data_IF_946407933971
#
_entry.id   IF_946407933971
#
_cell.length_a   1.000
_cell.length_b   1.000
_cell.length_c   1.000
_cell.angle_alpha   90.00
_cell.angle_beta   90.00
_cell.angle_gamma   90.00
#
_symmetry.space_group_name_H-M   'P 1'
#
loop_
_entity.id
_entity.type
_entity.pdbx_description
1 polymer ?
#
# COMPACT_ATOMS: atom_id res chain seq x y z
N UNK A 1 -14.09 -40.11 29.05
CA UNK A 1 -15.82 -39.35 29.21
C UNK A 1 -16.06 -38.33 29.12
N UNK A 2 -16.31 -38.18 27.71
CA UNK A 2 -17.22 -36.52 27.56
C UNK A 2 -18.04 -36.25 27.72
N UNK A 3 -18.42 -34.61 28.85
CA UNK A 3 -19.32 -34.59 28.92
C UNK A 3 -20.19 -33.59 27.57
N UNK A 4 -21.49 -33.94 27.21
CA UNK A 4 -22.43 -32.95 26.29
C UNK A 4 -23.24 -32.04 26.98
N UNK A 5 -22.88 -30.37 26.87
CA UNK A 5 -23.45 -29.59 26.77
C UNK A 5 -25.25 -29.87 26.85
N UNK A 6 -25.90 -29.84 27.70
CA UNK A 6 -27.52 -30.18 27.22
C UNK A 6 -27.95 -28.38 26.43
N UNK A 7 -28.35 -28.38 25.59
CA UNK A 7 -29.36 -27.35 24.86
C UNK A 7 -30.64 -27.28 24.76
N UNK A 8 -31.23 -26.70 25.95
CA UNK A 8 -32.76 -26.17 26.17
C UNK A 8 -33.29 -25.30 24.62
N UNK A 9 -34.14 -26.23 23.95
CA UNK A 9 -34.80 -25.90 23.54
C UNK A 9 -36.40 -25.03 24.34
N UNK A 10 -36.58 -24.00 23.85
CA UNK A 10 -37.79 -23.03 24.68
C UNK A 10 -38.64 -22.67 23.92
N UNK A 11 -40.00 -22.83 23.70
CA UNK A 11 -40.66 -22.97 23.28
C UNK A 11 -41.48 -21.63 22.70
N UNK A 12 -41.80 -21.70 21.24
CA UNK A 12 -42.49 -20.60 19.99
C UNK A 12 -43.25 -20.13 20.88
N UNK A 13 -43.81 -19.03 20.69
CA UNK A 13 -44.58 -18.10 20.55
C UNK A 13 -45.33 -17.75 19.17
N UNK A 14 -46.44 -17.62 18.97
CA UNK A 14 -47.15 -17.12 18.11
C UNK A 14 -46.70 -16.02 16.79
N UNK A 15 -46.25 -15.46 15.55
CA UNK A 15 -45.91 -14.52 15.03
C UNK A 15 -47.48 -13.81 14.42
N UNK A 16 -47.54 -12.77 15.26
CA UNK A 16 -48.47 -11.52 14.51
C UNK A 16 -47.65 -11.18 13.22
N UNK A 17 -48.25 -10.86 12.17
CA UNK A 17 -47.74 -10.97 10.64
C UNK A 17 -47.15 -9.64 10.05
N UNK A 18 -47.12 -8.84 11.49
CA UNK A 18 -47.04 -7.40 10.91
C UNK A 18 -45.78 -6.24 11.76
N UNK A 19 -44.80 -7.13 12.71
CA UNK A 19 -43.61 -6.88 13.37
C UNK A 19 -42.78 -8.07 13.09
N UNK A 20 -41.37 -7.47 12.33
CA UNK A 20 -39.93 -7.25 12.31
C UNK A 20 -39.33 -6.89 13.78
N UNK A 21 -39.41 -7.95 14.34
CA UNK A 21 -38.05 -8.03 15.82
C UNK A 21 -36.54 -8.51 15.08
N UNK A 22 -35.55 -7.44 15.17
CA UNK A 22 -33.89 -7.75 14.99
C UNK A 22 -33.49 -7.97 16.65
N UNK A 23 -33.12 -9.02 16.97
CA UNK A 23 -31.99 -9.05 17.92
C UNK A 23 -30.83 -9.08 17.73
N UNK A 24 -29.85 -7.98 18.26
CA UNK A 24 -28.48 -8.13 18.31
C UNK A 24 -28.01 -8.32 19.43
N UNK A 25 -26.68 -9.08 19.26
CA UNK A 25 -26.32 -9.71 20.56
C UNK A 25 -25.86 -9.13 21.47
N UNK A 26 -25.43 -9.29 22.42
CA UNK A 26 -24.59 -8.33 23.41
C UNK A 26 -25.42 -6.82 23.76
N UNK A 27 -26.41 -7.38 24.70
CA UNK A 27 -26.28 -6.62 26.30
C UNK A 27 -27.07 -4.99 26.25
N UNK A 28 -27.89 -4.86 24.83
CA UNK A 28 -28.27 -3.79 25.22
C UNK A 28 -30.04 -3.33 24.37
N UNK A 29 -31.11 -2.54 25.08
CA UNK A 29 -32.96 -2.58 24.89
C UNK A 29 -33.03 -2.95 23.44
N UNK A 30 -33.79 -4.25 22.98
CA UNK A 30 -34.63 -4.00 22.42
C UNK A 30 -35.72 -2.78 22.16
N UNK A 31 -35.69 -2.04 20.60
CA UNK A 31 -36.07 -1.47 19.96
C UNK A 31 -37.19 -2.33 19.16
N UNK A 32 -38.30 -1.58 19.27
CA UNK A 32 -39.86 -2.06 18.46
C UNK A 32 -39.79 -0.54 17.68
N UNK A 33 -40.17 -0.94 16.49
CA UNK A 33 -40.31 -0.15 14.81
C UNK A 33 -41.90 -0.81 14.58
N UNK A 34 -42.68 0.78 14.60
CA UNK A 34 -44.02 0.16 14.13
C UNK A 34 -43.63 1.20 12.36
N UNK A 35 -44.36 0.21 11.02
CA UNK A 35 -44.52 1.00 9.92
C UNK A 35 -45.86 1.30 9.75
N UNK A 36 -45.94 2.31 9.32
CA UNK A 36 -47.64 3.09 9.15
C UNK A 36 -47.41 2.71 7.22
N UNK A 37 -48.36 1.98 6.83
CA UNK A 37 -48.74 1.90 5.68
C UNK A 37 -49.33 2.59 4.77
N UNK A 38 -48.23 2.94 3.76
CA UNK A 38 -48.70 4.19 2.79
C UNK A 38 -49.73 3.66 2.10
N UNK A 39 -50.81 4.89 1.68
CA UNK A 39 -51.69 4.50 0.65
C UNK A 39 -51.75 4.16 -0.90
N UNK A 40 -52.14 3.06 -1.38
CA UNK A 40 -51.99 2.83 -2.70
C UNK A 40 -52.80 3.82 -3.56
N UNK A 41 -52.34 4.25 -4.67
CA UNK A 41 -52.59 5.51 -5.23
C UNK A 41 -52.86 5.02 -6.83
N UNK A 42 -53.63 4.75 -7.61
CA UNK A 42 -53.86 3.84 -8.46
C UNK A 42 -54.25 5.03 -10.10
N UNK A 43 -53.45 4.80 -11.13
CA UNK A 43 -53.62 5.00 -12.74
C UNK A 43 -53.71 6.52 -12.87
N UNK A 44 -52.65 7.08 -13.52
CA UNK A 44 -53.00 7.09 -14.72
C UNK A 44 -52.76 6.64 -16.40
N UNK A 45 -53.76 7.43 -17.14
CA UNK A 45 -54.37 6.43 -18.49
C UNK A 45 -52.74 6.62 -19.73
N UNK A 46 -52.70 5.43 -20.54
CA UNK A 46 -51.84 5.40 -22.13
C UNK A 46 -53.04 6.26 -22.89
N UNK A 47 -51.43 7.65 -23.04
CA UNK A 47 -52.20 8.49 -24.55
C UNK A 47 -51.19 7.16 -25.62
N UNK A 48 -52.19 6.11 -26.12
CA UNK A 48 -51.87 5.69 -27.65
C UNK A 48 -52.39 6.11 -28.42
N UNK A 49 -51.63 6.36 -30.10
CA UNK A 49 -52.57 6.57 -31.18
C UNK A 49 -52.95 7.76 -31.61
N UNK A 50 -51.71 8.35 -31.98
CA UNK A 50 -51.40 9.80 -32.62
C UNK A 50 -50.15 9.81 -33.64
N UNK A 51 -49.68 8.75 -34.37
CA UNK A 51 -48.68 9.20 -35.52
C UNK A 51 -48.47 8.28 -36.46
N UNK A 52 -49.43 8.67 -37.37
CA UNK A 52 -49.40 8.47 -38.76
C UNK A 52 -49.87 9.35 -39.47
N UNK A 53 -49.19 10.22 -39.98
CA UNK A 53 -49.43 10.73 -41.72
C UNK A 53 -47.86 11.35 -41.82
N UNK A 54 -47.88 11.10 -42.82
CA UNK A 54 -46.87 11.10 -43.58
C UNK A 54 -46.33 12.88 -44.10
N UNK A 55 -45.77 13.66 -42.99
CA UNK A 55 -45.18 15.11 -43.64
C UNK A 55 -43.83 14.75 -44.43
N UNK A 56 -43.26 13.96 -45.17
CA UNK A 56 -42.27 14.11 -45.88
C UNK A 56 -41.90 15.54 -46.51
N UNK A 57 -41.28 16.02 -44.91
CA UNK A 57 -40.26 17.43 -44.75
C UNK A 57 -39.39 17.00 -44.64
N UNK A 58 -37.92 17.06 -45.65
CA UNK A 58 -36.99 16.06 -45.48
C UNK A 58 -36.00 17.44 -44.70
N UNK A 59 -36.78 18.01 -43.55
CA UNK A 59 -35.80 18.90 -43.12
C UNK A 59 -35.63 18.36 -41.55
N UNK A 60 -34.61 17.81 -41.16
CA UNK A 60 -34.18 17.34 -39.74
C UNK A 60 -33.84 18.70 -38.92
N UNK A 61 -34.23 17.95 -38.09
CA UNK A 61 -33.93 19.06 -37.05
C UNK A 61 -32.38 20.45 -37.03
N UNK A 62 -32.29 21.59 -37.24
CA UNK A 62 -31.81 21.95 -37.72
C UNK A 62 -30.74 22.21 -36.35
N UNK A 63 -29.38 21.62 -36.87
CA UNK A 63 -28.95 21.32 -36.03
C UNK A 63 -27.57 22.37 -35.65
N UNK A 64 -27.73 23.60 -37.02
CA UNK A 64 -26.71 24.38 -37.12
C UNK A 64 -26.97 25.60 -35.91
N UNK A 65 -28.08 25.37 -34.95
CA UNK A 65 -27.97 26.23 -33.56
C UNK A 65 -26.94 25.64 -32.37
N UNK A 66 -26.72 24.16 -32.50
CA UNK A 66 -25.93 23.44 -31.61
C UNK A 66 -24.38 23.82 -31.75
N UNK A 67 -23.48 24.81 -30.37
CA UNK A 67 -22.54 25.10 -30.50
C UNK A 67 -21.92 23.73 -29.95
N UNK A 68 -21.70 23.08 -30.79
CA UNK A 68 -20.57 21.74 -30.01
C UNK A 68 -19.19 22.35 -30.26
N UNK A 69 -18.45 22.95 -30.60
CA UNK A 69 -17.28 23.51 -30.39
C UNK A 69 -16.90 24.11 -29.03
N UNK A 70 -18.03 24.68 -28.35
CA UNK A 70 -17.65 25.00 -26.78
C UNK A 70 -17.98 23.60 -25.85
N UNK A 71 -18.54 22.88 -26.20
CA UNK A 71 -18.58 21.40 -25.15
C UNK A 71 -17.27 21.03 -24.97
N UNK A 72 -16.96 21.06 -23.56
CA UNK A 72 -15.35 20.73 -23.31
C UNK A 72 -15.55 19.99 -21.87
N UNK A 73 -16.60 19.62 -21.25
CA UNK A 73 -17.43 18.39 -20.28
C UNK A 73 -17.93 17.67 -20.91
N UNK A 74 -18.92 16.44 -19.25
CA UNK A 74 -19.18 16.04 -19.57
C UNK A 74 -20.67 16.41 -19.43
N UNK A 75 -20.88 17.42 -18.55
CA UNK A 75 -21.82 18.31 -18.70
C UNK A 75 -22.62 19.10 -19.66
N UNK A 76 -21.32 19.54 -20.32
CA UNK A 76 -22.02 20.09 -21.37
C UNK A 76 -22.73 19.58 -22.05
N UNK A 77 -21.98 18.23 -22.65
CA UNK A 77 -22.33 17.16 -23.64
C UNK A 77 -23.65 16.71 -23.24
N UNK A 78 -24.23 16.22 -22.17
CA UNK A 78 -25.36 16.05 -21.25
C UNK A 78 -26.77 16.97 -21.76
N UNK A 79 -25.67 18.50 -21.28
CA UNK A 79 -27.11 19.59 -21.90
C UNK A 79 -27.29 20.02 -23.83
N UNK A 80 -26.29 19.17 -24.49
CA UNK A 80 -26.51 19.23 -25.55
C UNK A 80 -27.61 18.52 -26.07
N UNK A 81 -26.94 17.10 -25.77
CA UNK A 81 -28.04 15.65 -26.04
C UNK A 81 -29.44 16.29 -25.31
N UNK A 82 -29.46 16.83 -24.06
CA UNK A 82 -31.06 17.24 -23.73
C UNK A 82 -31.71 18.00 -24.77
N UNK A 83 -30.66 18.83 -25.20
CA UNK A 83 -31.18 20.34 -26.43
C UNK A 83 -31.50 19.40 -27.61
N UNK A 84 -30.79 18.64 -28.14
CA UNK A 84 -31.38 17.69 -29.16
C UNK A 84 -32.07 16.76 -29.02
N UNK A 85 -32.53 16.39 -28.04
CA UNK A 85 -33.52 15.07 -27.69
C UNK A 85 -34.84 16.17 -27.29
N UNK A 86 -35.01 17.26 -26.97
CA UNK A 86 -36.33 18.06 -27.24
C UNK A 86 -36.51 18.90 -28.52
N UNK A 87 -35.10 18.60 -29.52
CA UNK A 87 -35.50 19.65 -30.60
C UNK A 87 -36.03 18.05 -31.69
N UNK A 88 -35.98 17.40 -31.12
CA UNK A 88 -36.47 15.81 -31.60
C UNK A 88 -37.68 15.62 -31.31
N UNK A 89 -38.47 16.84 -30.82
CA UNK A 89 -39.56 16.38 -29.75
C UNK A 89 -39.93 15.38 -28.94
N UNK A 90 -38.86 14.84 -28.10
CA UNK A 90 -38.50 14.59 -26.88
C UNK A 90 -39.29 12.81 -27.06
N UNK A 91 -38.65 12.08 -28.70
CA UNK A 91 -38.89 10.43 -28.59
C UNK A 91 -39.09 9.88 -27.26
N UNK A 92 -39.90 8.87 -27.05
CA UNK A 92 -39.91 8.10 -25.94
C UNK A 92 -38.59 7.33 -25.93
N UNK A 93 -38.39 6.91 -24.13
CA UNK A 93 -37.04 6.24 -24.39
C UNK A 93 -37.24 4.70 -24.65
N UNK A 94 -38.50 4.30 -24.81
CA UNK A 94 -39.07 2.55 -25.86
C UNK A 94 -39.19 3.13 -26.81
N UNK A 95 -39.43 4.01 -27.89
CA UNK A 95 -39.11 4.46 -29.08
C UNK A 95 -37.57 4.43 -29.52
N UNK A 96 -36.87 4.95 -29.07
CA UNK A 96 -35.53 4.98 -28.81
C UNK A 96 -34.37 3.85 -28.78
N UNK A 97 -34.87 2.66 -27.78
CA UNK A 97 -34.70 1.43 -28.09
C UNK A 97 -35.05 0.48 -28.90
N UNK A 98 -36.07 0.34 -29.51
CA UNK A 98 -36.92 -0.34 -30.44
C UNK A 98 -36.50 0.28 -31.85
N UNK A 99 -36.26 1.06 -32.17
CA UNK A 99 -35.47 2.08 -33.20
C UNK A 99 -34.04 1.78 -33.40
N UNK A 100 -33.45 1.76 -31.87
CA UNK A 100 -32.04 0.78 -32.34
C UNK A 100 -31.45 0.00 -32.24
N UNK A 101 -33.09 -1.20 -32.10
CA UNK A 101 -33.12 -2.92 -32.17
C UNK A 101 -33.57 -2.82 -33.94
N UNK A 102 -34.39 -1.74 -34.38
CA UNK A 102 -34.76 -2.30 -35.79
C UNK A 102 -33.44 -1.88 -36.93
N UNK A 103 -32.79 -1.02 -36.25
CA UNK A 103 -31.48 -0.27 -37.08
C UNK A 103 -30.30 -1.24 -37.21
N UNK A 104 -30.06 -1.99 -38.63
CA UNK A 104 -29.29 -2.27 -38.75
C UNK A 104 -27.35 -1.67 -38.09
N UNK A 105 -26.02 -2.60 -37.23
CA UNK A 105 -25.20 -1.35 -37.01
C UNK A 105 -25.59 -0.57 -36.00
N UNK A 106 -26.60 -0.69 -35.16
CA UNK A 106 -26.95 0.39 -34.19
C UNK A 106 -26.68 0.00 -32.80
N UNK A 107 -25.74 0.55 -32.04
CA UNK A 107 -25.72 0.27 -30.87
C UNK A 107 -26.79 0.05 -29.79
N UNK A 108 -26.64 -0.95 -28.92
CA UNK A 108 -28.45 -0.97 -27.92
C UNK A 108 -28.73 0.47 -27.19
N UNK A 109 -29.50 0.91 -27.40
CA UNK A 109 -30.50 2.18 -26.43
C UNK A 109 -31.11 1.54 -25.26
N UNK A 110 -30.58 1.04 -24.09
CA UNK A 110 -31.21 1.02 -23.32
C UNK A 110 -31.80 1.87 -22.79
N UNK A 111 -32.83 2.04 -22.19
CA UNK A 111 -33.58 3.44 -21.67
C UNK A 111 -32.86 3.28 -20.51
N UNK A 112 -32.05 2.74 -19.30
CA UNK A 112 -31.44 3.25 -18.25
C UNK A 112 -30.17 3.74 -18.57
N UNK A 113 -29.51 3.28 -20.05
CA UNK A 113 -28.32 4.13 -20.24
C UNK A 113 -28.60 5.41 -21.24
N UNK A 114 -29.63 5.45 -21.68
CA UNK A 114 -29.87 7.13 -22.23
C UNK A 114 -30.39 8.12 -21.34
N UNK A 115 -31.11 7.55 -20.13
CA UNK A 115 -31.63 7.85 -19.09
C UNK A 115 -30.31 8.27 -18.38
N UNK A 116 -29.55 8.06 -17.76
CA UNK A 116 -28.15 8.39 -17.22
C UNK A 116 -27.30 9.07 -17.66
N UNK A 117 -27.02 8.73 -19.68
CA UNK A 117 -26.40 9.94 -20.07
C UNK A 117 -26.58 11.45 -20.28
N UNK A 118 -28.53 11.33 -20.55
CA UNK A 118 -29.17 12.34 -20.69
C UNK A 118 -29.00 13.13 -19.27
N UNK A 119 -28.85 12.40 -18.46
CA UNK A 119 -28.54 12.97 -17.04
C UNK A 119 -27.16 13.98 -16.60
N UNK A 120 -26.34 13.19 -17.05
CA UNK A 120 -24.87 13.27 -17.72
C UNK A 120 -24.62 12.13 -16.11
N UNK A 121 -25.15 11.43 -15.78
CA UNK A 121 -24.58 10.47 -14.59
C UNK A 121 -23.52 9.64 -15.35
N UNK A 122 -23.54 9.07 -16.57
CA UNK A 122 -22.76 8.32 -17.35
C UNK A 122 -22.68 8.74 -18.76
N UNK A 123 -21.06 8.67 -18.76
CA UNK A 123 -20.31 9.12 -19.82
C UNK A 123 -20.86 8.19 -20.98
N UNK A 124 -21.31 8.83 -22.50
CA UNK A 124 -21.57 7.93 -23.14
C UNK A 124 -20.39 6.78 -23.88
N UNK A 125 -20.76 5.62 -24.28
CA UNK A 125 -19.48 5.13 -25.07
C UNK A 125 -19.59 5.54 -26.91
N UNK A 126 -19.00 6.17 -27.56
CA UNK A 126 -19.13 6.64 -28.74
C UNK A 126 -19.71 5.84 -29.94
N UNK A 127 -20.24 4.73 -30.02
CA UNK A 127 -21.25 4.24 -30.62
C UNK A 127 -22.82 4.36 -30.16
N UNK A 128 -22.82 3.93 -29.20
CA UNK A 128 -23.92 5.08 -28.25
C UNK A 128 -24.37 6.24 -28.43
N UNK A 129 -23.73 7.18 -28.29
CA UNK A 129 -23.71 8.79 -29.16
C UNK A 129 -24.08 8.62 -29.88
N UNK A 130 -23.54 8.15 -30.99
CA UNK A 130 -23.84 8.09 -32.58
C UNK A 130 -25.26 7.65 -32.50
N UNK A 131 -25.80 6.38 -32.26
CA UNK A 131 -27.14 5.57 -32.35
C UNK A 131 -27.98 6.78 -31.89
N UNK A 132 -27.72 7.23 -30.65
CA UNK A 132 -28.69 8.27 -29.99
C UNK A 132 -29.00 9.29 -30.96
N UNK A 133 -27.81 10.07 -31.55
CA UNK A 133 -27.90 10.86 -32.14
C UNK A 133 -28.85 10.98 -33.85
N UNK A 134 -28.36 9.93 -34.08
CA UNK A 134 -28.96 9.31 -35.16
C UNK A 134 -30.80 8.84 -35.21
N UNK A 135 -31.04 8.36 -34.17
CA UNK A 135 -32.58 8.04 -33.66
C UNK A 135 -32.78 9.68 -33.47
N UNK A 136 -32.55 10.77 -32.99
CA UNK A 136 -32.85 12.35 -33.25
C UNK A 136 -33.30 12.35 -34.08
N UNK A 137 -33.13 12.19 -35.24
CA UNK A 137 -32.81 12.93 -36.76
C UNK A 137 -32.32 13.24 -37.30
N UNK A 138 -30.75 13.14 -36.47
CA UNK A 138 -29.60 13.88 -37.40
C UNK A 138 -28.61 12.77 -38.22
N UNK A 139 -28.93 13.33 -39.57
CA UNK A 139 -27.77 12.12 -40.48
C UNK A 139 -26.81 12.06 -40.05
N UNK A 140 -26.08 10.91 -40.66
CA UNK A 140 -24.72 10.37 -40.75
C UNK A 140 -23.72 11.43 -40.95
N UNK A 141 -23.60 12.32 -42.22
CA UNK A 141 -23.03 13.19 -42.61
C UNK A 141 -22.79 13.90 -41.33
N UNK A 142 -23.66 14.23 -40.44
CA UNK A 142 -23.51 15.39 -39.52
C UNK A 142 -23.37 15.20 -38.44
N UNK A 143 -22.50 13.73 -38.36
CA UNK A 143 -22.16 13.15 -36.86
C UNK A 143 -20.69 13.72 -36.74
N UNK A 144 -20.02 14.65 -37.43
CA UNK A 144 -18.57 14.53 -37.46
C UNK A 144 -18.38 15.63 -36.13
N UNK A 145 -18.79 16.81 -36.01
CA UNK A 145 -18.95 17.56 -34.91
C UNK A 145 -19.39 16.95 -33.64
N UNK A 146 -20.44 15.93 -33.59
CA UNK A 146 -20.59 15.07 -32.61
C UNK A 146 -19.73 14.51 -32.08
N UNK A 147 -18.71 13.72 -32.72
CA UNK A 147 -17.65 12.86 -32.62
C UNK A 147 -16.68 13.52 -32.43
N UNK A 148 -16.18 14.90 -32.42
CA UNK A 148 -14.96 16.10 -32.32
C UNK A 148 -15.14 16.21 -30.74
N UNK A 149 -16.36 16.41 -30.26
CA UNK A 149 -17.02 17.04 -28.96
C UNK A 149 -16.78 15.37 -28.25
N UNK A 150 -17.42 14.53 -28.53
CA UNK A 150 -17.18 13.45 -27.90
C UNK A 150 -15.99 13.16 -27.63
N UNK A 151 -14.25 12.70 -28.53
CA UNK A 151 -13.67 12.84 -28.35
C UNK A 151 -12.39 13.86 -27.70
N UNK A 152 -13.11 14.59 -27.51
CA UNK A 152 -12.35 15.89 -26.80
C UNK A 152 -12.79 15.61 -25.38
N UNK A 153 -13.73 15.12 -24.59
CA UNK A 153 -14.58 15.18 -23.57
C UNK A 153 -13.74 13.66 -23.16
N UNK A 154 -13.81 12.55 -24.01
CA UNK A 154 -13.29 11.25 -23.94
C UNK A 154 -11.92 11.26 -23.30
N UNK A 155 -10.78 12.01 -23.81
CA UNK A 155 -9.64 12.29 -23.98
C UNK A 155 -9.71 12.07 -21.88
N UNK A 156 -10.41 13.63 -21.78
CA UNK A 156 -9.92 14.41 -20.53
C UNK A 156 -10.87 13.55 -19.69
N UNK A 157 -11.98 12.27 -19.77
CA UNK A 157 -12.70 11.39 -18.55
C UNK A 157 -11.50 10.55 -18.37
N UNK A 158 -10.94 9.95 -19.71
CA UNK A 158 -9.96 8.83 -19.51
C UNK A 158 -9.18 9.12 -17.99
N UNK A 159 -8.25 10.76 -18.32
CA UNK A 159 -7.52 10.94 -16.89
C UNK A 159 -8.28 10.66 -15.64
N UNK A 160 -9.06 11.22 -15.68
CA UNK A 160 -9.93 11.70 -14.80
C UNK A 160 -9.93 10.45 -13.61
N UNK A 161 -10.89 9.25 -14.57
CA UNK A 161 -10.96 7.96 -14.43
C UNK A 161 -9.47 7.12 -13.69
N UNK A 162 -8.19 7.74 -14.13
CA UNK A 162 -7.40 7.09 -13.70
C UNK A 162 -6.55 8.09 -12.29
N UNK A 163 -7.22 9.35 -12.50
CA UNK A 163 -6.90 10.09 -11.33
C UNK A 163 -7.68 9.85 -10.00
N UNK A 164 -8.77 9.18 -10.17
CA UNK A 164 -9.69 9.22 -9.32
C UNK A 164 -9.19 7.70 -8.93
N UNK A 165 -9.01 6.52 -9.58
CA UNK A 165 -8.14 5.36 -9.10
C UNK A 165 -7.15 5.48 -8.45
N UNK A 166 -6.00 6.57 -8.45
CA UNK A 166 -4.82 7.08 -7.93
C UNK A 166 -5.52 7.72 -6.61
N UNK A 167 -5.78 8.24 -6.31
CA UNK A 167 -6.71 9.56 -5.60
C UNK A 167 -7.44 7.90 -4.37
N UNK A 168 -7.70 7.03 -5.21
CA UNK A 168 -8.94 5.84 -4.11
C UNK A 168 -7.82 5.09 -3.63
N UNK A 169 -6.70 4.68 -4.53
CA UNK A 169 -5.77 3.92 -4.16
C UNK A 169 -5.10 4.71 -2.77
N UNK A 170 -4.73 6.20 -3.32
CA UNK A 170 -4.11 6.51 -1.92
C UNK A 170 -4.47 7.01 -0.35
N UNK A 171 -6.11 7.00 -1.07
CA UNK A 171 -6.89 6.90 0.48
C UNK A 171 -7.06 5.47 0.85
N UNK A 172 -6.97 4.37 0.50
CA UNK A 172 -6.99 3.15 0.83
C UNK A 172 -5.64 2.82 1.68
N UNK A 173 -4.73 3.21 1.29
CA UNK A 173 -3.36 2.98 1.59
C UNK A 173 -2.98 4.02 2.86
N UNK A 174 -3.67 5.20 2.91
CA UNK A 174 -3.44 5.94 4.23
C UNK A 174 -4.32 4.84 5.45
N UNK A 175 -6.06 4.86 5.03
CA UNK A 175 -6.62 3.65 6.12
C UNK A 175 -6.22 2.81 6.53
N UNK A 176 -5.47 1.88 5.64
CA UNK A 176 -4.47 0.84 6.11
C UNK A 176 -3.40 0.94 7.44
N UNK A 177 -2.52 2.02 6.29
CA UNK A 177 -1.57 2.38 7.73
C UNK A 177 -1.83 3.16 8.94
N UNK A 178 -3.21 3.82 9.15
CA UNK A 178 -3.60 4.25 10.06
C UNK A 178 -4.23 2.85 10.95
N UNK A 179 -4.90 1.97 10.21
CA UNK A 179 -5.33 0.53 11.17
C UNK A 179 -3.72 -0.13 11.87
N UNK A 180 -2.69 -0.12 10.90
CA UNK A 180 -1.74 -0.88 11.66
C UNK A 180 -0.87 0.09 12.89
N UNK A 181 -0.76 1.01 12.40
CA UNK A 181 -0.80 1.97 13.82
C UNK A 181 -1.62 1.68 15.05
N UNK A 182 -2.94 2.24 15.01
CA UNK A 182 -3.81 1.78 15.66
C UNK A 182 -3.29 0.51 16.68
N UNK A 183 -3.44 -0.56 15.63
CA UNK A 183 -3.00 -2.10 15.75
C UNK A 183 -1.82 -2.04 17.11
N UNK A 184 -0.60 -1.51 16.40
CA UNK A 184 0.75 -1.80 16.73
C UNK A 184 0.50 -0.85 18.29
N UNK A 185 -0.49 -0.16 18.85
CA UNK A 185 -0.80 1.03 19.64
C UNK A 185 -0.95 0.16 20.55
N UNK A 186 -2.11 -0.52 20.37
CA UNK A 186 -2.90 -1.74 21.21
C UNK A 186 -2.26 -2.98 21.62
N UNK A 187 -1.12 -3.69 21.10
CA UNK A 187 -0.26 -4.63 21.39
C UNK A 187 0.54 -3.96 22.15
N UNK A 188 1.37 -2.61 22.00
CA UNK A 188 2.58 -2.33 22.83
C UNK A 188 1.27 -2.15 24.01
N UNK A 189 0.74 -1.32 24.61
CA UNK A 189 -0.65 -1.48 25.85
C UNK A 189 -0.73 -2.56 26.22
N UNK A 190 -0.76 -3.96 25.57
CA UNK A 190 -1.33 -5.16 26.06
C UNK A 190 -0.08 -5.72 26.54
N UNK A 191 0.85 -5.54 25.95
CA UNK A 191 2.01 -5.92 26.19
C UNK A 191 2.55 -5.60 27.74
N UNK A 192 2.48 -4.47 27.96
CA UNK A 192 2.90 -3.35 29.22
C UNK A 192 2.16 -3.50 30.16
N UNK A 193 0.72 -4.36 29.94
CA UNK A 193 -0.44 -4.24 30.94
C UNK A 193 0.27 -6.13 31.52
N UNK A 194 0.47 -6.85 30.39
CA UNK A 194 0.82 -8.00 30.74
C UNK A 194 2.32 -7.99 31.57
N UNK A 195 3.28 -7.43 31.35
CA UNK A 195 4.22 -6.95 31.82
C UNK A 195 3.96 -6.32 33.41
N UNK A 196 3.28 -5.57 33.47
CA UNK A 196 2.82 -5.11 35.09
C UNK A 196 2.19 -6.33 35.80
N UNK A 197 1.03 -7.23 35.14
CA UNK A 197 0.47 -8.28 35.90
C UNK A 197 1.63 -9.01 36.52
N UNK A 198 3.18 -9.66 35.27
CA UNK A 198 4.03 -10.59 35.80
C UNK A 198 4.46 -9.80 36.85
N UNK A 199 4.71 -8.62 36.85
CA UNK A 199 5.62 -7.65 37.98
C UNK A 199 4.85 -8.04 39.09
N UNK A 200 3.59 -7.49 39.53
CA UNK A 200 2.95 -7.59 40.66
C UNK A 200 2.83 -8.95 41.25
N UNK A 201 2.34 -9.69 40.40
CA UNK A 201 2.36 -11.88 41.02
C UNK A 201 3.61 -11.89 40.99
N UNK A 202 4.57 -11.59 40.78
CA UNK A 202 6.23 -12.29 41.11
C UNK A 202 6.36 -11.39 42.57
N UNK A 203 5.97 -9.93 42.64
CA UNK A 203 6.12 -9.31 43.86
C UNK A 203 4.98 -9.90 45.26
N UNK A 204 4.28 -10.26 44.72
CA UNK A 204 3.63 -11.16 45.62
C UNK A 204 3.48 -12.34 46.12
N UNK A 205 4.21 -13.29 45.11
CA UNK A 205 4.75 -14.34 45.44
C UNK A 205 6.06 -14.47 46.54
N UNK A 206 7.09 -13.27 46.66
CA UNK A 206 7.48 -13.31 47.45
C UNK A 206 9.23 -13.86 46.49
N UNK A 207 8.80 -13.73 45.19
CA UNK A 207 9.93 -14.21 44.23
C UNK A 207 10.26 -12.71 43.17
N UNK A 208 12.16 -12.71 43.40
CA UNK A 208 12.67 -12.17 43.19
C UNK A 208 12.36 -12.00 41.35
N UNK A 209 12.17 -11.29 40.56
CA UNK A 209 12.18 -11.25 39.55
C UNK A 209 13.48 -11.01 38.75
N UNK A 210 14.45 -12.18 37.81
CA UNK A 210 15.61 -11.73 37.65
C UNK A 210 15.82 -10.62 36.30
N UNK A 211 16.42 -10.24 36.76
CA UNK A 211 16.64 -8.69 36.15
C UNK A 211 16.59 -8.51 34.34
N UNK A 212 15.31 -7.98 33.68
CA UNK A 212 14.83 -8.03 32.27
C UNK A 212 16.46 -7.83 31.48
N UNK A 213 17.38 -7.70 31.91
CA UNK A 213 18.31 -8.16 31.26
C UNK A 213 18.82 -9.51 30.66
N UNK A 214 18.63 -9.06 29.67
CA UNK A 214 17.83 -10.64 28.63
C UNK A 214 18.62 -12.23 28.93
N UNK A 215 17.87 -12.81 29.79
CA UNK A 215 17.54 -13.67 30.37
C UNK A 215 17.81 -14.91 29.05
N UNK A 216 19.33 -14.99 28.99
CA UNK A 216 19.22 -16.26 28.12
C UNK A 216 18.79 -17.69 28.47
N UNK A 217 18.21 -18.28 27.40
CA UNK A 217 18.64 -19.80 28.22
C UNK A 217 19.44 -20.50 28.10
N UNK A 218 19.96 -21.70 28.47
CA UNK A 218 21.05 -22.23 28.47
C UNK A 218 22.48 -22.36 27.70
N UNK A 219 21.43 -22.37 26.14
CA UNK A 219 22.21 -22.26 24.61
C UNK A 219 22.46 -21.48 25.15
N UNK A 220 22.00 -19.87 24.81
CA UNK A 220 22.15 -18.66 24.47
C UNK A 220 23.08 -18.13 25.85
N UNK A 221 23.33 -18.67 26.47
CA UNK A 221 24.32 -18.52 28.05
C UNK A 221 25.73 -19.18 27.31
N UNK A 222 25.69 -20.19 26.78
CA UNK A 222 26.92 -20.61 26.99
C UNK A 222 27.51 -20.29 25.30
N UNK A 223 26.68 -19.73 24.33
CA UNK A 223 26.71 -19.28 22.80
C UNK A 223 27.86 -17.84 23.49
N UNK A 224 27.14 -17.37 23.94
CA UNK A 224 27.47 -16.14 24.59
C UNK A 224 29.26 -15.77 25.36
N UNK A 225 28.73 -16.67 26.26
CA UNK A 225 30.35 -17.61 26.36
C UNK A 225 31.45 -17.70 25.11
N UNK A 226 30.98 -18.36 24.29
CA UNK A 226 31.93 -18.97 23.19
C UNK A 226 32.34 -17.28 22.22
N UNK A 227 31.25 -16.53 22.35
CA UNK A 227 31.63 -14.86 21.80
C UNK A 227 32.70 -14.87 22.29
N UNK A 228 32.35 -14.74 23.82
CA UNK A 228 33.45 -13.76 24.39
C UNK A 228 35.15 -14.76 24.23
N UNK A 229 35.08 -15.64 24.28
CA UNK A 229 36.05 -16.40 24.29
C UNK A 229 36.89 -16.04 22.72
N UNK A 230 36.42 -16.36 22.14
CA UNK A 230 36.76 -15.22 20.39
C UNK A 230 36.61 -13.87 20.11
N UNK A 231 36.02 -12.98 20.85
CA UNK A 231 36.69 -11.77 20.33
C UNK A 231 37.71 -11.23 19.79
N UNK A 232 37.61 -10.66 18.97
CA UNK A 232 39.62 -10.10 18.23
C UNK A 232 39.98 -9.17 19.62
N UNK A 233 41.40 -9.75 19.83
CA UNK A 233 41.98 -9.36 20.77
C UNK A 233 43.32 -8.42 20.16
N UNK A 234 43.34 -8.19 18.76
CA UNK A 234 44.40 -7.51 17.94
C UNK A 234 43.89 -6.78 17.23
N UNK A 235 44.43 -5.56 16.78
CA UNK A 235 44.26 -4.99 15.09
C UNK A 235 44.23 -5.88 13.97
N UNK A 236 42.96 -5.95 13.52
CA UNK A 236 42.97 -6.62 12.14
C UNK A 236 42.43 -8.18 12.10
N UNK A 237 42.27 -8.54 13.43
CA UNK A 237 41.21 -9.63 13.55
C UNK A 237 39.88 -9.36 13.86
N UNK A 238 39.00 -10.64 12.84
CA UNK A 238 37.57 -10.18 12.74
C UNK A 238 36.98 -11.80 13.31
N UNK A 239 36.18 -11.62 14.11
CA UNK A 239 35.15 -12.38 14.23
C UNK A 239 34.15 -12.58 13.42
N UNK A 240 33.34 -13.56 12.82
CA UNK A 240 32.50 -13.14 11.73
C UNK A 240 31.17 -14.68 12.49
N UNK A 241 30.16 -13.97 13.01
CA UNK A 241 29.07 -15.33 13.54
C UNK A 241 28.37 -15.24 12.25
N UNK A 242 27.40 -16.98 11.60
CA UNK A 242 27.10 -17.14 10.73
C UNK A 242 26.10 -17.84 10.83
N UNK A 243 25.27 -18.46 9.74
CA UNK A 243 24.61 -19.84 9.71
C UNK A 243 26.04 -20.43 9.05
N UNK A 244 25.73 -22.29 9.60
CA UNK A 244 26.33 -23.47 9.19
C UNK A 244 25.59 -23.65 7.91
N UNK A 245 24.91 -23.53 7.80
CA UNK A 245 23.96 -24.34 6.80
C UNK A 245 23.72 -23.43 5.62
N UNK A 246 23.02 -21.99 5.77
CA UNK A 246 22.31 -21.17 5.12
C UNK A 246 24.03 -20.60 4.54
N UNK A 247 24.75 -20.34 5.45
CA UNK A 247 26.34 -19.36 5.23
C UNK A 247 25.59 -17.92 5.42
N UNK A 248 24.64 -17.51 5.95
CA UNK A 248 23.93 -16.62 6.29
C UNK A 248 24.96 -15.53 7.22
N UNK A 249 25.88 -14.30 7.01
CA UNK A 249 26.13 -13.25 7.76
C UNK A 249 25.53 -12.87 8.70
N UNK A 250 25.47 -12.96 10.35
CA UNK A 250 24.57 -12.27 11.49
C UNK A 250 25.12 -11.20 11.91
N UNK A 251 26.64 -10.97 12.39
CA UNK A 251 26.73 -10.50 13.25
C UNK A 251 28.39 -10.49 12.98
N UNK A 252 29.41 -9.52 12.66
CA UNK A 252 30.67 -9.02 12.39
C UNK A 252 31.60 -8.18 13.58
N UNK A 253 32.42 -8.84 13.87
CA UNK A 253 33.19 -8.16 15.20
C UNK A 253 34.72 -7.69 15.16
N UNK A 254 35.18 -6.69 14.99
CA UNK A 254 36.65 -6.40 14.66
C UNK A 254 37.28 -5.25 15.55
N UNK A 255 38.57 -5.80 15.50
CA UNK A 255 39.34 -4.67 16.86
C UNK A 255 39.85 -3.34 16.03
N UNK A 256 39.48 -2.09 16.48
CA UNK A 256 40.41 -1.41 16.19
C UNK A 256 41.46 -0.63 17.11
N UNK A 257 41.97 0.89 16.92
CA UNK A 257 42.50 1.49 18.17
C UNK A 257 41.94 1.83 19.15
N UNK A 258 40.59 2.47 19.09
CA UNK A 258 40.20 2.40 19.92
C UNK A 258 38.75 1.68 20.87
N UNK A 259 38.54 0.83 20.13
CA UNK A 259 37.66 -0.44 20.98
C UNK A 259 37.17 -1.82 19.94
N UNK A 260 36.32 -2.03 20.24
CA UNK A 260 35.44 -3.26 19.18
C UNK A 260 34.73 -2.49 18.38
N UNK A 261 34.63 -2.84 17.39
CA UNK A 261 33.61 -2.55 15.88
C UNK A 261 32.58 -3.70 15.73
N UNK A 262 31.44 -3.59 16.05
CA UNK A 262 30.20 -4.68 15.42
C UNK A 262 29.75 -4.05 14.25
N UNK A 263 29.20 -4.90 13.21
CA UNK A 263 28.14 -4.74 12.37
C UNK A 263 27.36 -5.82 12.47
N UNK A 264 26.05 -5.80 12.04
CA UNK A 264 24.63 -6.42 11.97
C UNK A 264 25.06 -6.02 10.70
N UNK A 265 24.31 -7.54 9.60
CA UNK A 265 24.17 -6.83 8.61
C UNK A 265 22.70 -6.37 8.50
N UNK A 266 22.51 -5.53 7.83
CA UNK A 266 20.92 -4.92 7.56
C UNK A 266 20.39 -5.80 6.10
N UNK A 267 19.62 -6.25 6.10
CA UNK A 267 18.79 -7.67 5.39
C UNK A 267 17.84 -6.92 4.01
N UNK A 268 18.32 -5.92 3.73
CA UNK A 268 18.35 -4.63 2.55
C UNK A 268 19.09 -4.75 1.75
N UNK A 269 20.18 -5.53 1.55
CA UNK A 269 20.97 -5.63 0.39
C UNK A 269 21.47 -6.39 0.27
N UNK A 270 20.96 -7.94 0.01
CA UNK A 270 21.17 -8.80 -0.35
C UNK A 270 20.55 -9.14 -1.81
N UNK A 271 20.82 -9.14 -2.73
CA UNK A 271 19.66 -9.24 -3.88
C UNK A 271 19.07 -10.49 -3.76
N UNK A 272 17.90 -10.89 -3.76
CA UNK A 272 17.24 -12.07 -4.22
C UNK A 272 16.46 -12.33 -2.65
N UNK A 273 17.04 -11.28 -1.69
CA UNK A 273 16.04 -11.95 -0.63
C UNK A 273 14.40 -11.16 -0.31
N UNK A 274 13.75 -12.09 0.23
CA UNK A 274 12.24 -11.85 0.02
C UNK A 274 11.78 -10.83 1.21
N UNK A 275 10.77 -10.19 0.94
CA UNK A 275 10.15 -9.35 1.82
C UNK A 275 10.34 -9.61 2.87
N UNK A 276 9.94 -10.96 3.34
CA UNK A 276 9.95 -11.54 4.94
C UNK A 276 11.47 -10.85 5.86
N UNK A 277 12.40 -10.84 4.98
CA UNK A 277 13.58 -10.37 5.53
C UNK A 277 14.21 -9.00 6.01
N UNK A 278 13.29 -8.34 5.57
CA UNK A 278 13.55 -7.04 6.27
C UNK A 278 13.13 -6.54 7.39
N UNK A 279 14.32 -5.67 8.13
CA UNK A 279 14.02 -5.24 9.65
C UNK A 279 12.91 -4.39 9.44
N UNK A 280 11.92 -5.26 10.20
CA UNK A 280 10.58 -4.30 10.64
C UNK A 280 11.01 -3.00 11.79
N UNK A 281 10.03 -2.32 11.53
CA UNK A 281 10.38 -1.19 13.02
C UNK A 281 10.78 -1.79 14.10
N UNK A 282 9.88 -2.58 14.40
CA UNK A 282 10.33 -3.41 15.96
C UNK A 282 11.81 -3.61 16.16
N UNK A 283 12.53 -4.63 15.16
CA UNK A 283 13.44 -5.12 14.95
C UNK A 283 14.61 -4.16 14.93
N UNK A 284 14.73 -2.87 14.07
CA UNK A 284 15.50 -1.92 14.70
C UNK A 284 15.05 -0.95 15.68
N UNK A 285 13.79 -0.73 16.83
CA UNK A 285 13.80 -0.40 17.78
C UNK A 285 14.95 -1.76 18.97
N UNK A 286 14.64 -3.00 19.06
CA UNK A 286 15.41 -4.10 19.33
C UNK A 286 17.20 -3.69 19.40
N UNK A 287 17.16 -3.40 18.35
CA UNK A 287 18.44 -3.35 17.75
C UNK A 287 19.09 -1.67 18.64
N UNK A 288 18.04 -0.57 18.83
CA UNK A 288 18.62 0.75 19.29
C UNK A 288 18.46 0.17 20.67
N UNK A 289 17.61 -0.84 21.46
CA UNK A 289 17.56 -0.45 22.80
C UNK A 289 18.90 -1.25 22.96
N UNK A 290 19.22 -2.46 22.31
CA UNK A 290 20.13 -3.34 22.64
C UNK A 290 21.87 -1.94 22.50
N UNK A 291 21.73 -1.03 22.25
CA UNK A 291 22.92 0.53 22.00
C UNK A 291 23.62 0.36 20.21
N UNK A 292 22.73 -0.15 19.56
CA UNK A 292 23.37 -0.52 18.30
C UNK A 292 22.67 1.09 17.72
N UNK A 293 23.96 1.96 16.85
CA UNK A 293 23.47 2.86 16.26
C UNK A 293 22.42 2.30 14.91
N UNK A 294 22.09 3.02 14.50
CA UNK A 294 21.14 3.46 12.81
C UNK A 294 22.33 3.61 11.81
N UNK A 295 22.22 3.06 10.87
CA UNK A 295 23.16 3.42 9.83
C UNK A 295 22.89 4.53 8.92
N UNK A 296 23.77 5.13 8.85
CA UNK A 296 23.33 6.47 7.97
C UNK A 296 23.07 6.91 6.90
N UNK A 297 21.63 7.18 6.60
CA UNK A 297 20.27 7.46 5.54
C UNK A 297 21.51 8.14 4.72
N UNK A 298 22.13 9.26 4.41
CA UNK A 298 23.04 8.85 3.57
C UNK A 298 24.29 8.98 2.86
N UNK A 299 24.24 7.18 3.35
CA UNK A 299 25.46 7.08 2.71
C UNK A 299 25.03 5.28 2.70
N UNK A 300 25.22 4.72 1.79
CA UNK A 300 25.24 3.25 1.11
C UNK A 300 25.73 2.16 2.50
N UNK A 301 26.02 2.60 3.07
CA UNK A 301 25.84 1.79 4.47
C UNK A 301 24.52 1.67 4.84
N UNK A 302 24.04 0.51 4.79
CA UNK A 302 22.89 0.04 5.18
C UNK A 302 22.85 -0.75 6.79
N UNK A 303 24.21 -1.48 7.28
CA UNK A 303 24.31 -2.05 8.48
C UNK A 303 24.13 -0.85 9.27
N UNK A 304 23.43 -1.71 10.46
CA UNK A 304 23.69 -1.47 12.07
C UNK A 304 25.06 -1.30 12.42
N UNK A 305 25.36 -0.45 13.47
CA UNK A 305 26.90 -0.85 14.15
C UNK A 305 27.20 -0.32 15.11
N UNK A 306 28.39 -0.42 15.50
CA UNK A 306 28.99 0.23 17.42
C UNK A 306 30.31 0.40 17.52
N UNK A 307 30.48 1.58 17.90
CA UNK A 307 31.62 1.42 18.71
C UNK A 307 31.68 1.44 20.19
N UNK A 308 32.49 0.51 20.67
CA UNK A 308 32.89 0.16 21.92
C UNK A 308 33.97 0.11 22.51
N UNK A 309 34.19 0.91 23.63
CA UNK A 309 35.78 0.81 24.16
C UNK A 309 36.25 -0.48 24.94
N UNK A 310 37.47 -0.88 24.74
CA UNK A 310 38.36 -1.54 24.83
C UNK A 310 37.97 -2.88 26.71
N UNK A 311 37.08 -2.25 27.13
CA UNK A 311 36.74 -2.46 28.62
C UNK A 311 35.47 -3.38 28.49
N UNK A 312 34.67 -3.51 27.16
CA UNK A 312 33.30 -3.70 27.30
C UNK A 312 32.72 -4.83 25.97
N UNK A 313 33.94 -6.06 26.52
CA UNK A 313 33.97 -7.68 25.83
C UNK A 313 32.54 -8.27 26.32
N UNK A 314 31.87 -7.80 27.66
CA UNK A 314 30.88 -8.41 27.80
C UNK A 314 29.48 -7.79 27.54
N UNK A 315 29.65 -6.34 27.39
CA UNK A 315 28.96 -5.98 26.55
C UNK A 315 28.39 -6.41 24.97
N UNK A 316 29.55 -6.19 24.47
CA UNK A 316 30.05 -6.31 23.29
C UNK A 316 29.19 -8.18 22.72
N UNK A 317 29.51 -9.29 23.22
CA UNK A 317 28.96 -10.22 23.68
C UNK A 317 27.39 -10.76 23.80
N UNK A 318 27.16 -9.54 24.62
CA UNK A 318 25.63 -9.18 25.21
C UNK A 318 24.76 -8.83 23.77
N UNK A 319 25.11 -7.72 23.57
CA UNK A 319 25.03 -7.24 22.00
C UNK A 319 24.67 -7.83 20.69
N UNK A 320 25.83 -8.70 20.66
CA UNK A 320 25.92 -9.48 19.32
C UNK A 320 24.46 -10.57 19.58
N UNK A 321 24.55 -11.25 20.81
CA UNK A 321 23.30 -12.18 21.16
C UNK A 321 22.19 -11.34 20.82
N UNK A 322 21.68 -9.90 21.40
CA UNK A 322 20.74 -9.70 21.13
C UNK A 322 20.05 -9.61 19.76
N UNK A 323 21.37 -9.35 18.68
CA UNK A 323 21.16 -8.52 17.55
C UNK A 323 21.08 -10.58 16.66
N UNK A 324 21.44 -11.62 16.98
CA UNK A 324 20.97 -12.64 16.81
C UNK A 324 19.73 -13.31 16.83
N UNK A 325 19.24 -13.21 18.75
CA UNK A 325 18.03 -13.90 18.90
C UNK A 325 16.78 -12.63 18.13
N UNK A 326 17.09 -11.45 19.04
CA UNK A 326 15.54 -10.66 19.10
C UNK A 326 15.74 -10.21 17.41
N UNK A 327 16.30 -9.96 16.56
CA UNK A 327 16.31 -9.32 15.43
C UNK A 327 16.49 -9.89 14.15
N UNK A 328 17.75 -11.16 13.95
CA UNK A 328 17.60 -12.17 13.25
C UNK A 328 17.24 -13.55 13.26
N UNK A 329 16.03 -13.23 14.18
CA UNK A 329 15.56 -14.35 14.33
C UNK A 329 16.04 -15.65 14.39
N UNK A 330 17.62 -15.83 15.02
CA UNK A 330 18.21 -17.20 15.02
C UNK A 330 17.19 -18.19 15.82
N UNK A 331 16.54 -18.86 15.92
CA UNK A 331 16.12 -19.74 16.94
C UNK A 331 16.85 -20.87 17.47
N UNK A 332 18.31 -21.34 16.64
CA UNK A 332 19.46 -22.26 17.79
C UNK A 332 20.70 -21.60 17.19
N UNK A 333 21.03 -21.67 18.57
CA UNK A 333 23.04 -21.36 18.23
C UNK A 333 23.58 -22.52 17.57
N UNK A 334 22.60 -24.01 17.31
CA UNK A 334 23.61 -25.39 17.07
C UNK A 334 23.58 -24.62 15.79
N UNK A 335 23.01 -23.98 14.59
CA UNK A 335 22.86 -23.56 13.30
C UNK A 335 24.37 -22.90 13.56
N UNK A 336 24.66 -21.76 14.29
CA UNK A 336 25.76 -20.87 14.31
C UNK A 336 26.98 -21.52 14.46
N UNK A 337 28.13 -20.84 13.78
CA UNK A 337 29.41 -21.21 13.56
C UNK A 337 29.98 -19.55 13.78
N UNK A 338 31.60 -19.81 14.17
CA UNK A 338 32.46 -18.44 14.43
C UNK A 338 33.35 -18.93 13.37
N UNK A 339 33.87 -17.92 12.47
CA UNK A 339 35.00 -17.54 11.58
C UNK A 339 35.71 -16.59 12.33
N UNK A 340 36.91 -16.64 12.80
CA UNK A 340 37.83 -15.94 12.91
C UNK A 340 39.53 -15.55 11.93
N UNK A 341 39.34 -14.76 11.80
CA UNK A 341 40.70 -14.40 10.67
C UNK A 341 41.29 -13.00 10.78
N UNK A 342 41.97 -12.86 10.64
CA UNK A 342 43.11 -11.89 10.51
C UNK A 342 42.99 -11.34 9.41
N UNK A 343 42.89 -11.62 8.41
CA UNK A 343 42.59 -11.16 6.98
C UNK A 343 41.09 -11.28 6.83
N UNK A 344 40.92 -9.58 6.86
CA UNK A 344 38.78 -9.70 6.56
C UNK A 344 38.55 -10.08 4.73
N UNK A 345 39.43 -10.59 3.83
CA UNK A 345 39.07 -10.92 2.70
C UNK A 345 39.33 -12.03 2.64
N UNK A 346 39.86 -12.84 3.61
CA UNK A 346 40.16 -14.37 3.29
C UNK A 346 38.42 -15.24 3.67
N UNK A 347 37.65 -14.14 4.44
CA UNK A 347 36.21 -14.54 5.01
C UNK A 347 35.28 -14.78 3.84
N UNK A 348 35.58 -14.92 2.77
CA UNK A 348 34.73 -14.30 1.46
C UNK A 348 34.44 -15.57 0.53
N UNK A 349 35.61 -16.29 0.27
CA UNK A 349 35.80 -16.97 -0.54
C UNK A 349 34.83 -17.72 -1.35
N UNK A 350 33.43 -18.11 -0.47
CA UNK A 350 32.20 -18.85 -1.27
C UNK A 350 31.11 -17.61 -1.30
N UNK A 351 30.79 -17.01 -1.36
CA UNK A 351 29.92 -15.78 -2.29
C UNK A 351 30.92 -15.20 -3.32
N UNK A 352 30.80 -15.19 -4.68
CA UNK A 352 31.42 -14.11 -5.62
C UNK A 352 31.42 -12.82 -5.20
N UNK A 353 32.81 -12.41 -4.93
CA UNK A 353 33.22 -10.92 -4.68
C UNK A 353 32.53 -10.20 -5.94
N UNK A 354 32.84 -10.79 -6.86
CA UNK A 354 32.08 -9.50 -7.88
C UNK A 354 30.50 -8.61 -7.45
N UNK A 355 30.21 -8.97 -6.35
CA UNK A 355 28.96 -8.56 -6.44
C UNK A 355 28.78 -7.80 -5.24
N UNK A 356 30.10 -7.39 -4.76
CA UNK A 356 30.39 -6.80 -3.71
C UNK A 356 31.45 -5.57 -3.70
N UNK A 357 32.07 -5.90 -5.08
CA UNK A 357 33.06 -4.58 -5.34
C UNK A 357 32.47 -3.68 -6.42
N UNK A 358 31.45 -3.85 -6.64
CA UNK A 358 30.60 -3.05 -8.17
C UNK A 358 30.02 -1.89 -6.83
N UNK A 359 29.60 -2.32 -5.60
CA UNK A 359 28.89 -0.94 -4.39
C UNK A 359 29.72 -0.29 -3.86
N UNK A 360 30.97 -0.36 -3.89
CA UNK A 360 32.43 0.65 -3.31
C UNK A 360 32.63 1.44 -3.85
N UNK A 361 32.86 2.40 -4.67
CA UNK A 361 33.97 3.55 -5.22
C UNK A 361 35.14 3.12 -4.41
N UNK A 362 36.18 2.93 -4.64
CA UNK A 362 37.61 2.75 -4.04
C UNK A 362 37.92 4.03 -3.66
N UNK A 363 38.40 3.92 -2.35
CA UNK A 363 38.65 4.73 -1.31
C UNK A 363 39.66 5.38 -1.45
N UNK A 364 40.44 4.82 -2.82
CA UNK A 364 41.77 5.40 -3.21
C UNK A 364 41.72 6.83 -3.97
N UNK A 365 40.67 7.21 -4.21
CA UNK A 365 40.14 8.97 -4.90
C UNK A 365 40.93 9.92 -3.64
N UNK A 366 42.43 10.03 -3.90
CA UNK A 366 42.94 11.47 -4.01
C UNK A 366 41.44 13.03 -3.83
N UNK A 367 41.46 13.52 -2.91
CA UNK A 367 40.62 14.20 -2.30
C UNK A 367 41.07 15.46 -3.53
N UNK A 368 39.83 15.67 -4.36
CA UNK A 368 40.37 16.97 -5.39
C UNK A 368 39.65 18.24 -4.51
N UNK A 369 40.63 18.61 -4.56
CA UNK A 369 41.60 20.07 -4.12
C UNK A 369 40.16 21.17 -4.55
N UNK A 370 39.16 21.74 -4.33
CA UNK A 370 38.43 22.76 -4.74
C UNK A 370 39.30 23.69 -5.24
N UNK A 371 40.19 23.70 -6.03
CA UNK A 371 40.89 25.43 -6.51
C UNK A 371 39.52 26.04 -6.73
N UNK A 372 39.51 27.34 -6.52
CA UNK A 372 39.26 28.71 -6.10
C UNK A 372 38.64 28.84 -7.90
N UNK A 373 38.22 29.29 -8.40
CA UNK A 373 37.44 29.54 -9.57
C UNK A 373 36.99 30.75 -9.37
N UNK A 374 38.16 32.19 -9.19
CA UNK A 374 37.98 33.12 -9.26
C UNK A 374 39.73 34.12 -9.67
N UNK A 375 40.12 33.69 -10.77
CA UNK A 375 41.25 34.28 -11.15
C UNK A 375 40.71 35.30 -12.60
N UNK A 376 41.06 36.68 -13.05
CA UNK A 376 40.32 37.21 -14.19
C UNK A 376 41.40 36.80 -15.47
N UNK A 377 40.57 37.13 -16.40
CA UNK A 377 41.63 36.64 -17.34
C UNK A 377 42.80 37.78 -18.08
N UNK A 378 44.01 37.30 -17.95
CA UNK A 378 45.17 38.34 -18.29
C UNK A 378 45.06 38.47 -19.72
N UNK A 379 45.36 39.93 -19.83
CA UNK A 379 45.46 40.22 -21.83
C UNK A 379 46.88 39.98 -22.07
N UNK A 380 46.77 39.12 -23.53
CA UNK A 380 48.03 39.07 -24.27
C UNK A 380 48.27 39.75 -24.91
N UNK A 381 48.85 40.56 -25.15
CA UNK A 381 49.12 41.72 -26.03
C UNK A 381 50.50 40.55 -27.41
N UNK A 382 50.43 41.27 -28.38
CA UNK A 382 50.98 40.94 -29.77
C UNK A 382 52.40 41.70 -29.55
N UNK A 383 53.59 40.65 -30.01
CA UNK A 383 54.75 41.26 -30.72
C UNK A 383 54.76 41.21 -32.36
N UNK A 384 55.63 41.94 -32.69
CA UNK A 384 55.70 43.09 -33.98
C UNK A 384 56.79 42.45 -34.63
#
# INVERSE_FOLDING_TARGET
MPGWMSNRVVDGLPLQRDTLRLALDAGDRVRTFAFEPLPLVVRCRTSADTFGQGLSVDHGPDIEDLDLESVTTREDLAVALRELHVRADSPSLRYLERWAASHQGAAALSKATVSDMLRGIRFPRRAVLETFVEACGVPAQQLAPWRRAWTKIASKEKYRAVDEIAEAQRLREQVLSEARQHAAAIIAVAEARAHQIIIAAAAEAGIELPDPGIQLDGAWAVFRRGILSRLPTAPGEVLLIRDRIEHRRYVQVWWQVDGFHAETPNSHVIKGVTEEMLLTASDEQALADAGWQQPFRDVIQYNWWINLAHTSSETMATMAVAALHKVQKVESTSTLEFLASRDPNQLGSGVSESAWESAWPSLDGEQANPKSKDDPPEATAKPT
#
